data_IF_401628963960
#
_entry.id   IF_401628963960
#
_cell.length_a   1.000
_cell.length_b   1.000
_cell.length_c   1.000
_cell.angle_alpha   90.00
_cell.angle_beta   90.00
_cell.angle_gamma   90.00
#
_symmetry.space_group_name_H-M   'P 1'
#
loop_
_entity.id
_entity.type
_entity.pdbx_description
1 polymer ?
#
# COMPACT_ATOMS: atom_id res chain seq x y z
N UNK A 1 9.38 4.76 -21.90
CA UNK A 1 8.19 4.07 -21.58
C UNK A 1 7.71 4.33 -19.86
N UNK A 2 6.81 4.75 -19.40
CA UNK A 2 6.52 5.78 -18.39
C UNK A 2 6.38 4.81 -17.22
N UNK A 3 7.31 3.81 -16.43
CA UNK A 3 7.18 2.78 -15.28
C UNK A 3 6.05 3.10 -14.53
N UNK A 4 4.65 2.41 -14.73
CA UNK A 4 3.54 2.62 -13.46
C UNK A 4 4.76 2.77 -12.09
N UNK A 5 4.45 3.48 -11.45
CA UNK A 5 4.64 4.25 -9.89
C UNK A 5 4.46 3.34 -9.17
N UNK A 6 4.79 2.87 -8.15
CA UNK A 6 4.82 1.89 -6.98
C UNK A 6 3.33 1.52 -6.54
N UNK A 7 2.59 3.00 -6.16
CA UNK A 7 1.01 3.26 -5.59
C UNK A 7 0.53 2.63 -6.06
N UNK A 8 0.82 2.23 -7.79
CA UNK A 8 -0.26 2.00 -9.28
C UNK A 8 -0.10 0.72 -8.88
N UNK A 9 0.99 -0.28 -8.93
CA UNK A 9 1.55 -1.70 -8.60
C UNK A 9 0.70 -2.02 -7.35
N UNK A 10 0.95 -1.48 -6.52
CA UNK A 10 0.24 -1.66 -5.13
C UNK A 10 -1.62 -1.61 -5.63
N UNK A 11 -2.03 -0.70 -5.81
CA UNK A 11 -3.15 -0.45 -5.98
C UNK A 11 -3.93 -1.80 -6.88
N UNK A 12 -2.99 -1.83 -7.93
CA UNK A 12 -3.47 -3.27 -8.50
C UNK A 12 -3.39 -4.65 -7.77
N UNK A 13 -2.61 -4.40 -6.83
CA UNK A 13 -2.39 -5.62 -6.30
C UNK A 13 -3.61 -5.73 -5.18
N UNK A 14 -3.93 -4.85 -4.43
CA UNK A 14 -4.77 -4.73 -3.62
C UNK A 14 -6.35 -4.54 -4.17
N UNK A 15 -6.63 -4.57 -5.35
CA UNK A 15 -7.84 -4.72 -6.04
C UNK A 15 -8.91 -3.72 -5.70
N UNK A 16 -9.85 -4.04 -5.84
CA UNK A 16 -11.43 -3.05 -4.84
C UNK A 16 -11.59 -3.19 -3.55
N UNK A 17 -11.03 -4.48 -3.16
CA UNK A 17 -10.51 -4.28 -1.83
C UNK A 17 -10.33 -2.96 -1.32
N UNK A 18 -9.28 -2.24 -1.51
CA UNK A 18 -8.75 -1.36 -0.65
C UNK A 18 -8.60 -0.19 -1.94
N UNK A 19 -8.84 0.99 -1.19
CA UNK A 19 -8.68 2.25 -2.09
C UNK A 19 -7.61 3.03 -1.61
N UNK A 20 -6.02 2.76 -1.99
CA UNK A 20 -4.87 3.98 -1.30
C UNK A 20 -5.23 5.01 -1.80
N UNK A 21 -5.33 6.25 -0.51
CA UNK A 21 -5.22 7.52 -0.44
C UNK A 21 -4.31 8.19 -0.65
N UNK A 22 -2.90 7.98 0.54
CA UNK A 22 -1.89 8.47 0.19
C UNK A 22 -0.97 8.04 1.14
N UNK A 23 0.51 8.36 0.62
CA UNK A 23 1.96 8.20 1.44
C UNK A 23 1.82 8.63 2.95
N UNK A 24 1.94 8.23 3.65
CA UNK A 24 2.12 9.20 5.04
C UNK A 24 4.02 9.13 4.98
N UNK A 25 4.85 8.47 4.67
CA UNK A 25 5.92 8.20 4.88
C UNK A 25 6.51 6.92 5.74
N UNK A 26 7.25 6.33 5.58
CA UNK A 26 7.44 4.78 6.51
C UNK A 26 8.64 5.55 7.38
N UNK A 27 8.70 4.39 8.70
CA UNK A 27 9.62 4.27 9.59
C UNK A 27 10.67 3.66 9.09
N UNK A 28 11.82 3.31 8.82
CA UNK A 28 12.63 2.44 8.61
C UNK A 28 12.73 2.20 6.86
N UNK A 29 12.40 1.01 6.65
CA UNK A 29 12.58 0.77 5.36
C UNK A 29 11.36 -0.02 4.74
N UNK A 30 10.46 0.63 5.08
CA UNK A 30 8.88 0.09 4.74
C UNK A 30 8.46 1.10 4.05
N UNK A 31 7.00 1.40 3.57
CA UNK A 31 5.96 2.25 2.66
C UNK A 31 4.66 1.98 3.18
N UNK A 32 3.94 3.13 3.97
CA UNK A 32 2.69 3.43 4.53
C UNK A 32 2.01 4.30 3.97
N UNK A 33 0.72 3.66 3.61
CA UNK A 33 0.03 4.30 3.16
C UNK A 33 -1.41 4.12 3.91
N UNK A 34 -2.21 5.37 3.80
CA UNK A 34 -3.73 5.64 4.08
C UNK A 34 -5.07 4.66 3.49
N UNK A 35 -5.23 3.85 2.91
CA UNK A 35 -6.18 3.02 2.40
C UNK A 35 -7.60 2.93 3.15
N UNK A 36 -8.99 3.35 2.53
CA UNK A 36 -10.17 2.62 2.78
C UNK A 36 -10.47 1.31 2.25
N UNK A 37 -10.72 1.06 3.53
CA UNK A 37 -10.93 -0.67 2.87
C UNK A 37 -12.47 -0.98 3.25
N UNK A 38 -12.77 -1.41 1.55
CA UNK A 38 -14.35 -1.04 1.21
C UNK A 38 -15.33 -1.93 1.61
N UNK A 39 -15.34 -3.29 2.57
CA UNK A 39 -16.41 -3.86 3.08
C UNK A 39 -16.94 -2.75 3.97
N UNK A 40 -15.83 -2.67 5.19
CA UNK A 40 -16.49 -1.93 6.10
C UNK A 40 -16.66 -0.28 6.11
N UNK A 41 -16.05 0.21 5.07
CA UNK A 41 -15.46 1.54 4.55
C UNK A 41 -14.87 2.34 5.67
N UNK A 42 -13.65 1.65 6.38
CA UNK A 42 -13.16 2.47 7.14
C UNK A 42 -11.46 2.37 6.51
N UNK A 43 -11.11 3.66 7.55
CA UNK A 43 -9.72 4.33 7.48
C UNK A 43 -8.70 2.71 7.64
N UNK A 44 -8.15 2.64 7.20
CA UNK A 44 -6.61 1.60 7.27
C UNK A 44 -5.60 1.89 6.89
N UNK A 45 -4.51 1.26 7.62
CA UNK A 45 -2.92 1.25 7.14
C UNK A 45 -2.57 0.64 6.54
N UNK A 46 -2.06 0.54 5.32
CA UNK A 46 -1.55 -0.12 4.66
C UNK A 46 0.14 -0.72 4.90
N UNK A 47 0.93 -1.70 5.06
CA UNK A 47 2.33 -1.37 5.20
C UNK A 47 2.78 -2.47 4.24
N UNK A 48 3.55 -1.99 3.73
CA UNK A 48 4.48 -2.53 2.42
C UNK A 48 5.66 -2.67 2.77
N UNK A 49 5.79 -4.03 3.49
CA UNK A 49 7.57 -4.80 3.65
C UNK A 49 8.50 -4.85 2.63
N UNK A 50 9.92 -4.30 2.80
CA UNK A 50 10.89 -4.97 1.44
C UNK A 50 11.06 -6.16 1.82
N UNK A 51 10.69 -6.67 0.39
CA UNK A 51 11.00 -8.03 0.31
C UNK A 51 11.91 -9.01 0.92
N UNK A 52 13.06 -8.37 1.27
CA UNK A 52 14.04 -9.40 2.50
C UNK A 52 13.51 -8.85 2.92
N UNK A 53 12.50 -8.63 3.99
CA UNK A 53 12.00 -8.34 5.52
C UNK A 53 10.73 -9.33 5.64
N UNK A 54 10.09 -9.91 4.23
CA UNK A 54 8.90 -10.14 4.36
C UNK A 54 9.44 -12.01 4.10
N UNK A 55 10.50 -12.12 3.90
CA UNK A 55 11.01 -13.83 4.08
C UNK A 55 11.36 -14.07 5.41
N UNK A 56 10.81 -14.49 6.68
CA UNK A 56 10.97 -15.36 7.86
C UNK A 56 10.14 -16.46 8.07
#
# INVERSE_FOLDING_TARGET
>A
MNTPDFRDRLQATLGSAYTLERELGGGGMSRVFVAVETALGRKVVVKVLPHDLAAT
#
